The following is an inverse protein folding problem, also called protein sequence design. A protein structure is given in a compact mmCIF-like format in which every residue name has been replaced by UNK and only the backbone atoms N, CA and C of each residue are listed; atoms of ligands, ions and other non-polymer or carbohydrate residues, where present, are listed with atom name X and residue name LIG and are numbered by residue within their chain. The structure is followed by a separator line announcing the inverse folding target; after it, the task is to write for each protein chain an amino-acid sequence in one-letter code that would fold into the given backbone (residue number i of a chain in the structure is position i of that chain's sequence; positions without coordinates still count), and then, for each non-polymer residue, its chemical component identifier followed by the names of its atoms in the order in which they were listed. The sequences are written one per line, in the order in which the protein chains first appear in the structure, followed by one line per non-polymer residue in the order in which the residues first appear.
data_IF_193279255970
#
_entry.id   IF_193279255970
#
_cell.length_a   1.000
_cell.length_b   1.000
_cell.length_c   1.000
_cell.angle_alpha   90.00
_cell.angle_beta   90.00
_cell.angle_gamma   90.00
#
_symmetry.space_group_name_H-M   'P 1'
#
loop_
_entity.id
_entity.type
_entity.pdbx_description
1 polymer ?
#
# COMPACT_ATOMS: atom_id res chain seq x y z
N UNK A 1 11.37 -25.90 17.77
CA UNK A 1 10.03 -24.66 17.69
C UNK A 1 10.55 -23.16 17.54
N UNK A 2 10.79 -22.60 16.59
CA UNK A 2 11.53 -21.00 16.38
C UNK A 2 10.49 -20.53 15.35
N UNK A 3 9.09 -19.81 15.86
CA UNK A 3 8.43 -18.84 15.40
C UNK A 3 8.06 -18.06 16.35
N UNK A 4 9.00 -17.26 16.66
CA UNK A 4 8.41 -15.99 17.44
C UNK A 4 9.02 -14.91 17.10
N UNK A 5 9.91 -14.66 16.43
CA UNK A 5 10.62 -13.16 15.97
C UNK A 5 9.98 -12.92 14.54
N UNK A 6 9.24 -13.72 13.51
CA UNK A 6 8.30 -13.48 12.46
C UNK A 6 6.93 -12.33 12.59
N UNK A 7 6.50 -12.66 13.54
CA UNK A 7 5.55 -12.29 14.36
C UNK A 7 5.22 -10.30 14.81
N UNK A 8 6.61 -10.68 15.28
CA UNK A 8 6.80 -9.58 16.38
C UNK A 8 7.60 -8.22 15.25
N UNK A 9 7.63 -8.07 13.93
CA UNK A 9 8.42 -7.23 12.75
C UNK A 9 6.82 -6.89 11.73
N UNK A 10 5.92 -7.41 12.02
CA UNK A 10 4.87 -6.94 11.08
C UNK A 10 4.07 -5.88 12.20
N UNK A 11 4.24 -6.02 13.46
CA UNK A 11 3.50 -5.44 14.31
C UNK A 11 3.69 -3.58 14.61
N UNK A 12 5.40 -3.77 13.57
CA UNK A 12 6.38 -2.61 14.29
C UNK A 12 6.29 -1.41 12.57
N UNK A 13 6.13 -1.91 11.95
CA UNK A 13 6.25 -1.07 10.34
C UNK A 13 4.76 -0.32 10.35
N UNK A 14 4.36 1.43 10.15
CA UNK A 14 3.04 1.93 10.14
C UNK A 14 3.02 1.89 8.77
N UNK A 15 4.09 1.94 8.05
CA UNK A 15 4.23 1.70 6.07
C UNK A 15 3.39 0.36 5.96
N UNK A 16 3.40 -0.81 6.50
CA UNK A 16 3.05 -1.71 6.17
C UNK A 16 1.58 -2.30 6.44
N UNK A 17 1.00 -1.55 7.65
CA UNK A 17 -0.20 -1.06 8.43
C UNK A 17 -0.34 -0.98 7.29
N UNK A 18 -0.57 0.52 6.65
CA UNK A 18 -1.27 1.43 5.37
C UNK A 18 -0.88 0.48 4.62
N UNK A 19 -0.26 0.21 4.09
CA UNK A 19 -0.34 -0.71 2.48
C UNK A 19 -1.10 -1.72 2.79
N UNK A 20 -1.35 -2.76 3.86
CA UNK A 20 -2.61 -3.76 4.11
C UNK A 20 -3.78 -2.88 4.32
N UNK A 21 -4.26 -2.11 4.41
CA UNK A 21 -5.10 -0.82 4.85
C UNK A 21 -5.88 -0.49 3.47
N UNK A 22 -4.72 0.35 2.64
CA UNK A 22 -5.29 0.52 1.75
C UNK A 22 -5.59 -0.57 0.68
N UNK A 23 -4.58 -1.84 0.31
CA UNK A 23 -5.35 -3.25 -0.74
C UNK A 23 -6.97 -3.70 0.26
N UNK A 24 -6.78 -3.40 1.18
CA UNK A 24 -8.11 -4.10 2.10
C UNK A 24 -9.30 -2.99 1.22
N UNK A 25 -9.28 -1.81 1.29
CA UNK A 25 -10.12 -0.66 0.37
C UNK A 25 -9.95 -0.68 -0.69
N UNK A 26 -8.83 -0.69 -1.82
CA UNK A 26 -9.00 -0.69 -2.92
C UNK A 26 -9.59 -1.96 -3.26
N UNK A 27 -9.51 -3.51 -2.29
CA UNK A 27 -10.59 -4.57 -3.04
C UNK A 27 -11.98 -4.47 -2.94
N UNK A 28 -12.34 -4.05 -1.63
CA UNK A 28 -13.36 -2.85 -1.63
C UNK A 28 -13.82 -2.44 -2.45
N UNK A 29 -13.58 -1.28 -2.56
CA UNK A 29 -13.68 -0.24 -4.03
C UNK A 29 -13.97 -0.68 -5.38
N UNK A 30 -13.07 -1.81 -5.71
CA UNK A 30 -13.33 -2.41 -6.71
C UNK A 30 -14.10 -3.26 -6.81
N UNK A 31 -14.78 -3.83 -5.79
CA UNK A 31 -16.03 -5.13 -5.91
C UNK A 31 -17.17 -3.83 -5.67
N UNK A 32 -17.15 -2.76 -5.11
CA UNK A 32 -18.50 -2.08 -5.21
C UNK A 32 -18.66 -1.52 -6.76
N UNK A 33 -16.93 -1.30 -7.45
CA UNK A 33 -17.46 -0.41 -8.62
C UNK A 33 -17.88 -1.76 -9.81
N UNK A 34 -17.88 -2.85 -9.51
CA UNK A 34 -18.03 -4.01 -10.69
C UNK A 34 -19.53 -4.30 -10.10
N UNK A 35 -20.02 -4.63 -9.04
CA UNK A 35 -21.06 -4.21 -8.44
C UNK A 35 -22.19 -3.13 -9.05
N UNK A 36 -21.85 -2.14 -9.20
CA UNK A 36 -22.28 -1.03 -10.03
C UNK A 36 -22.66 -1.03 -11.03
N UNK A 37 -21.56 -1.34 -12.17
CA UNK A 37 -21.38 -1.48 -13.31
C UNK A 37 -22.59 -2.81 -13.57
N UNK A 38 -22.77 -4.20 -12.89
CA UNK A 38 -23.84 -5.05 -13.12
C UNK A 38 -25.06 -4.66 -12.50
N UNK A 39 -25.30 -3.44 -11.88
CA UNK A 39 -26.43 -3.26 -11.20
C UNK A 39 -27.05 -1.98 -12.77
N UNK A 40 -26.14 -1.22 -13.36
CA UNK A 40 -26.45 -0.72 -14.19
C UNK A 40 -26.49 -1.26 -15.79
N UNK A 41 -25.73 -2.22 -16.53
CA UNK A 41 -25.91 -2.62 -17.04
C UNK A 41 -27.24 -3.83 -17.62
N UNK A 42 -28.00 -3.98 -15.92
CA UNK A 42 -28.91 -4.51 -16.06
C UNK A 42 -30.01 -3.59 -16.27
N UNK A 43 -30.01 -2.54 -15.65
CA UNK A 43 -30.88 -1.67 -15.70
C UNK A 43 -31.21 -0.95 -17.21
N UNK A 44 -29.89 -0.63 -17.71
CA UNK A 44 -30.01 0.09 -19.21
C UNK A 44 -30.52 -1.20 -20.12
N UNK A 45 -30.86 -2.40 -19.42
CA UNK A 45 -31.34 -3.58 -20.69
C UNK A 45 -32.25 -3.51 -20.52
N UNK A 46 -32.77 -4.00 -19.17
CA UNK A 46 -34.09 -4.23 -18.50
C UNK A 46 -35.31 -3.06 -18.97
N UNK A 47 -34.82 -1.73 -18.40
CA UNK A 47 -35.63 -0.77 -19.07
C UNK A 47 -36.13 -0.64 -20.34
N UNK A 48 -37.11 -0.51 -20.98
CA UNK A 48 -37.41 -0.28 -22.26
C UNK A 48 -36.98 1.18 -22.82
N UNK A 49 -36.41 1.83 -23.81
CA UNK A 49 -36.17 2.90 -24.43
C UNK A 49 -37.09 4.30 -24.19
N UNK A 50 -38.48 3.81 -24.40
CA UNK A 50 -39.38 4.84 -24.32
C UNK A 50 -40.16 4.97 -22.41
N UNK A 51 -39.56 4.45 -21.65
CA UNK A 51 -39.23 4.51 -20.45
C UNK A 51 -38.00 5.17 -19.63
N UNK A 52 -36.71 5.42 -20.76
CA UNK A 52 -35.14 5.93 -20.47
C UNK A 52 -35.93 7.62 -20.73
N UNK A 53 -36.35 7.90 -20.29
CA UNK A 53 -36.98 9.84 -20.78
C UNK A 53 -36.66 10.81 -19.33
N UNK A 54 -36.39 11.63 -19.43
CA UNK A 54 -36.71 12.69 -18.21
C UNK A 54 -35.29 11.99 -16.94
N UNK A 55 -35.94 12.29 -15.60
CA UNK A 55 -35.33 11.76 -14.15
C UNK A 55 -34.85 10.28 -14.58
N UNK A 56 -35.03 9.39 -15.74
CA UNK A 56 -34.66 7.92 -15.44
C UNK A 56 -33.33 7.80 -16.75
N UNK A 57 -33.45 8.42 -17.67
CA UNK A 57 -31.97 8.98 -18.53
C UNK A 57 -31.12 9.67 -17.45
N UNK A 58 -31.24 10.70 -16.61
CA UNK A 58 -30.53 11.42 -15.50
C UNK A 58 -29.77 10.03 -14.73
N UNK A 59 -31.05 9.68 -14.31
CA UNK A 59 -29.86 8.42 -13.57
C UNK A 59 -29.04 7.52 -13.73
N UNK A 60 -29.17 7.17 -15.29
CA UNK A 60 -28.22 6.31 -16.02
C UNK A 60 -26.91 6.94 -15.69
N UNK A 61 -27.17 8.19 -16.57
CA UNK A 61 -26.00 8.67 -16.85
C UNK A 61 -25.23 9.17 -16.02
N UNK A 62 -26.12 9.43 -14.56
CA UNK A 62 -25.19 9.85 -13.05
C UNK A 62 -24.61 8.73 -12.86
N UNK A 63 -25.22 7.03 -13.14
CA UNK A 63 -24.55 6.09 -12.34
C UNK A 63 -23.50 5.72 -12.83
N UNK A 64 -23.52 6.29 -14.48
CA UNK A 64 -22.30 6.16 -15.97
C UNK A 64 -21.09 6.71 -14.92
N UNK A 65 -21.47 8.05 -15.02
CA UNK A 65 -20.36 9.04 -14.21
C UNK A 65 -20.22 8.59 -13.25
N UNK A 66 -20.85 7.63 -12.17
CA UNK A 66 -20.46 7.89 -10.75
C UNK A 66 -19.47 6.28 -10.72
N UNK A 67 -19.50 4.84 -11.35
CA UNK A 67 -18.45 4.24 -11.71
C UNK A 67 -17.76 4.69 -12.67
N UNK A 68 -17.56 4.98 -13.14
CA UNK A 68 -16.24 5.57 -13.85
C UNK A 68 -15.40 6.38 -12.75
N UNK A 69 -16.02 7.21 -11.76
CA UNK A 69 -15.58 7.61 -10.77
C UNK A 69 -15.50 6.85 -9.65
N UNK A 70 -15.87 5.49 -9.37
CA UNK A 70 -15.27 4.95 -8.15
C UNK A 70 -14.19 3.97 -8.68
N UNK A 71 -13.93 3.53 -9.97
CA UNK A 71 -12.93 2.84 -10.71
C UNK A 71 -11.76 3.42 -10.88
N UNK A 72 -12.11 4.89 -11.10
CA UNK A 72 -11.11 5.96 -11.14
C UNK A 72 -10.23 6.00 -9.77
N UNK A 73 -10.66 5.77 -8.77
CA UNK A 73 -10.52 5.65 -7.25
C UNK A 73 -10.09 4.53 -6.93
N UNK A 74 -9.83 3.12 -7.38
CA UNK A 74 -9.47 1.72 -7.49
C UNK A 74 -8.36 2.06 -8.01
N UNK A 75 -8.10 2.71 -9.03
CA UNK A 75 -6.93 2.75 -9.78
C UNK A 75 -5.80 3.32 -9.07
N UNK A 76 -6.46 4.71 -8.90
CA UNK A 76 -5.70 5.56 -7.56
C UNK A 76 -5.32 4.62 -6.46
N UNK A 77 -5.95 4.36 -6.04
CA UNK A 77 -5.51 3.37 -5.23
C UNK A 77 -4.32 2.46 -4.92
N UNK A 78 -4.29 1.61 -5.99
CA UNK A 78 -3.27 0.75 -6.99
C UNK A 78 -2.12 1.04 -7.16
N UNK A 79 -1.93 2.84 -7.29
CA UNK A 79 -0.43 3.17 -7.49
C UNK A 79 -0.32 3.93 -6.41
N UNK A 80 -1.11 3.95 -5.08
CA UNK A 80 -0.59 4.46 -3.84
C UNK A 80 0.16 3.11 -3.40
N UNK A 81 -0.69 1.98 -3.92
CA UNK A 81 -0.31 0.87 -3.00
C UNK A 81 0.94 0.56 -3.24
N UNK A 82 1.14 0.72 -4.97
CA UNK A 82 2.78 0.30 -5.15
C UNK A 82 3.88 1.64 -4.55
N UNK A 83 3.32 2.39 -4.63
CA UNK A 83 4.09 3.89 -4.24
C UNK A 83 4.13 3.03 -2.73
N UNK A 84 3.44 2.38 -2.21
CA UNK A 84 4.15 2.22 -0.43
C UNK A 84 4.90 0.95 -0.45
N UNK A 85 4.60 -0.15 -0.96
CA UNK A 85 5.92 -1.34 -1.57
C UNK A 85 6.87 -0.49 -1.87
N UNK A 86 7.09 0.44 -2.75
CA UNK A 86 8.23 0.71 -3.24
C UNK A 86 9.11 1.28 -2.10
N UNK A 87 8.40 2.23 -1.13
CA UNK A 87 9.14 3.02 -0.14
C UNK A 87 9.44 1.90 1.22
N UNK A 88 8.77 0.94 1.26
CA UNK A 88 8.62 -0.04 1.91
C UNK A 88 10.33 -0.71 1.83
N UNK A 89 10.23 -1.16 0.35
CA UNK A 89 11.43 -1.72 -0.14
C UNK A 89 12.70 -1.18 0.34
N UNK A 90 12.71 0.34 -0.07
CA UNK A 90 13.87 1.10 0.12
C UNK A 90 14.39 1.28 1.17
N UNK A 91 13.21 1.52 2.79
CA UNK A 91 13.71 1.97 3.89
C UNK A 91 14.32 0.40 4.48
N UNK A 92 14.37 -0.92 4.15
CA UNK A 92 14.37 -2.04 4.66
C UNK A 92 16.04 -1.96 3.62
N UNK A 93 16.37 -1.56 2.92
CA UNK A 93 17.69 -1.32 2.09
C UNK A 93 18.51 -0.72 2.97
N UNK A 94 17.75 0.63 2.90
CA UNK A 94 18.61 1.77 3.70
C UNK A 94 19.42 1.75 5.09
N UNK A 95 18.09 0.65 5.66
CA UNK A 95 18.38 0.20 7.11
C UNK A 95 19.78 -1.05 7.19
N UNK A 96 19.54 -1.94 6.32
CA UNK A 96 20.97 -2.68 6.03
C UNK A 96 22.04 -2.03 5.83
N UNK A 97 22.12 -0.94 4.98
CA UNK A 97 23.07 -0.47 4.58
C UNK A 97 24.07 0.44 5.97
N UNK A 98 22.80 1.13 6.74
CA UNK A 98 23.02 1.95 7.79
C UNK A 98 23.67 0.78 9.04
N UNK A 99 23.01 -0.44 9.34
CA UNK A 99 23.88 -1.27 10.10
C UNK A 99 24.91 -1.72 10.07
N UNK A 100 25.30 -1.98 8.58
CA UNK A 100 26.81 -2.54 7.98
C UNK A 100 27.55 -1.54 8.22
N UNK A 101 26.93 -0.51 7.83
CA UNK A 101 28.06 1.11 8.10
C UNK A 101 28.61 1.42 9.23
N UNK A 102 27.48 1.54 10.65
CA UNK A 102 27.68 1.40 11.70
C UNK A 102 28.74 0.09 12.56
N UNK A 103 28.35 -1.16 12.46
CA UNK A 103 29.53 -2.26 12.00
C UNK A 103 30.73 -1.85 11.83
N UNK A 104 31.22 -1.14 10.92
CA UNK A 104 32.26 -0.83 10.23
C UNK A 104 33.20 -0.15 11.01
N UNK A 105 32.24 0.87 11.03
CA UNK A 105 32.54 2.06 12.03
C UNK A 105 32.86 1.78 13.39
N UNK A 106 32.10 0.52 14.13
CA UNK A 106 32.30 0.54 15.67
C UNK A 106 33.90 -0.89 15.27
N UNK A 107 33.96 -1.13 14.19
CA UNK A 107 35.25 -2.20 14.19
C UNK A 107 36.59 -1.45 14.29
N UNK A 108 36.29 -0.16 13.29
CA UNK A 108 37.64 0.80 13.23
C UNK A 108 37.94 1.30 14.58
N UNK A 109 36.91 1.96 15.38
CA UNK A 109 36.78 2.63 16.23
C UNK A 109 37.72 1.58 17.74
N UNK A 110 37.31 0.28 17.48
CA UNK A 110 38.02 -0.68 18.49
C UNK A 110 39.26 -1.02 17.81
N UNK A 111 39.61 -1.11 16.46
CA UNK A 111 41.26 -1.19 16.02
C UNK A 111 41.83 0.48 16.36
N UNK A 112 41.51 1.32 16.54
CA UNK A 112 42.03 2.55 16.63
C UNK A 112 42.07 3.05 18.50
N UNK A 113 41.42 2.22 19.08
CA UNK A 113 42.16 1.89 20.48
C UNK A 113 43.66 1.70 20.63
N UNK A 114 44.53 2.22 20.62
CA UNK A 114 45.84 1.79 20.93
C UNK A 114 45.98 1.08 22.16
N UNK A 115 46.97 -0.03 22.40
CA UNK A 115 47.01 -0.50 23.86
C UNK A 115 47.82 0.37 24.34
N UNK A 116 46.71 0.98 25.18
CA UNK A 116 47.89 1.97 26.60
C UNK A 116 48.08 1.27 27.62
N UNK A 117 48.70 0.76 27.61
CA UNK A 117 49.51 -0.23 28.69
C UNK A 117 51.22 -0.96 28.45
N UNK A 118 52.22 -1.07 28.70
CA UNK A 118 52.72 -0.35 29.50
C UNK A 118 53.94 -0.32 29.49
N UNK A 119 54.49 1.31 29.58
CA UNK A 119 56.17 1.20 29.80
C UNK A 119 56.82 2.37 30.71
N UNK A 120 57.15 2.30 31.53
CA UNK A 120 58.84 2.26 31.93
C UNK A 120 58.71 2.62 33.19
N UNK A 121 59.21 2.16 34.24
CA UNK A 121 60.48 2.70 35.34
C UNK A 121 59.52 2.63 36.88
#
# INVERSE_FOLDING_TARGET
MPQSHKDASIAANPLARALDQNEAIQESVGQSAAELCLVNAVLSREIPDALKTGEVAQAIERTEELESRVQASADDLALVNQALKDEISARAELERQLAAAQAELGQAQQQHQPESGPAAR
#
